data_IF_258698322264
#
_entry.id   IF_258698322264
#
_cell.length_a   1.000
_cell.length_b   1.000
_cell.length_c   1.000
_cell.angle_alpha   90.00
_cell.angle_beta   90.00
_cell.angle_gamma   90.00
#
_symmetry.space_group_name_H-M   'P 1'
#
loop_
_entity.id
_entity.type
_entity.pdbx_description
1 polymer ?
#
# COMPACT_ATOMS: atom_id res chain seq x y z
N UNK A 1 -25.91 -31.40 -19.98
CA UNK A 1 -26.09 -29.80 -20.97
C UNK A 1 -26.62 -28.84 -19.84
N UNK A 2 -26.07 -27.98 -20.32
CA UNK A 2 -25.50 -26.98 -19.49
C UNK A 2 -27.00 -25.86 -18.57
N UNK A 3 -26.92 -25.64 -17.65
CA UNK A 3 -28.16 -24.64 -17.30
C UNK A 3 -27.40 -23.79 -16.26
N UNK A 4 -25.48 -23.91 -16.22
CA UNK A 4 -24.97 -22.84 -15.31
C UNK A 4 -24.67 -21.36 -16.37
N UNK A 5 -24.78 -21.65 -17.35
CA UNK A 5 -24.61 -20.18 -18.42
C UNK A 5 -26.27 -19.18 -18.51
N UNK A 6 -27.15 -19.59 -18.21
CA UNK A 6 -28.53 -18.72 -17.54
C UNK A 6 -28.39 -17.87 -16.79
N UNK A 7 -28.02 -18.48 -15.38
CA UNK A 7 -27.96 -17.36 -14.19
C UNK A 7 -27.11 -16.38 -14.18
N UNK A 8 -26.06 -16.43 -14.71
CA UNK A 8 -24.80 -15.52 -15.00
C UNK A 8 -25.39 -14.29 -15.95
N UNK A 9 -25.81 -14.77 -16.80
CA UNK A 9 -26.60 -13.18 -17.68
C UNK A 9 -27.24 -12.46 -17.59
N UNK A 10 -28.49 -13.09 -16.87
CA UNK A 10 -29.25 -11.96 -16.24
C UNK A 10 -29.10 -11.44 -14.76
N UNK A 11 -28.06 -11.92 -14.26
CA UNK A 11 -27.53 -10.52 -13.07
C UNK A 11 -26.75 -9.49 -14.08
N UNK A 12 -25.80 -9.78 -14.88
CA UNK A 12 -25.09 -8.77 -15.41
C UNK A 12 -25.84 -7.56 -15.96
N UNK A 13 -27.12 -7.94 -16.33
CA UNK A 13 -27.74 -7.07 -17.30
C UNK A 13 -28.80 -5.93 -16.42
N UNK A 14 -28.93 -6.40 -15.13
CA UNK A 14 -30.01 -5.97 -14.27
C UNK A 14 -29.49 -4.97 -13.68
N UNK A 15 -27.95 -4.67 -13.52
CA UNK A 15 -27.02 -3.44 -12.55
C UNK A 15 -26.60 -2.12 -13.41
N UNK A 16 -26.52 -2.62 -14.88
CA UNK A 16 -26.02 -1.33 -15.56
C UNK A 16 -27.51 -0.41 -16.04
N UNK A 17 -28.57 -0.69 -15.86
CA UNK A 17 -29.72 0.41 -15.93
C UNK A 17 -29.83 1.05 -14.55
N UNK A 18 -29.44 1.11 -13.38
CA UNK A 18 -29.68 2.44 -12.58
C UNK A 18 -28.87 3.18 -12.48
N UNK A 19 -27.54 3.17 -12.99
CA UNK A 19 -26.41 4.25 -13.17
C UNK A 19 -26.17 5.60 -14.04
N UNK A 20 -27.74 5.49 -15.21
CA UNK A 20 -27.94 6.28 -15.77
C UNK A 20 -28.51 7.57 -15.43
N UNK A 21 -29.18 8.49 -14.57
CA UNK A 21 -29.97 9.23 -13.87
C UNK A 21 -29.17 10.11 -12.75
N UNK A 22 -27.52 10.75 -13.49
CA UNK A 22 -27.31 11.75 -12.95
C UNK A 22 -26.16 12.73 -13.49
N UNK A 23 -27.28 13.72 -14.14
CA UNK A 23 -26.60 14.90 -15.47
C UNK A 23 -27.38 16.13 -14.91
N UNK A 24 -26.68 16.69 -13.99
CA UNK A 24 -27.34 18.55 -13.81
C UNK A 24 -26.24 18.72 -12.79
N UNK A 25 -25.18 19.67 -13.22
CA UNK A 25 -25.07 21.06 -13.90
C UNK A 25 -24.07 21.87 -13.21
N UNK A 26 -23.17 22.21 -13.90
CA UNK A 26 -22.43 23.29 -13.16
C UNK A 26 -22.11 24.12 -14.20
N UNK A 27 -22.62 25.13 -14.16
CA UNK A 27 -22.05 26.20 -15.44
C UNK A 27 -21.89 27.54 -14.23
N UNK A 28 -20.93 28.17 -13.81
CA UNK A 28 -20.79 29.75 -13.98
C UNK A 28 -19.34 29.76 -14.02
N UNK A 29 -19.27 30.26 -15.23
CA UNK A 29 -17.72 31.35 -16.00
C UNK A 29 -17.46 32.52 -14.76
N UNK A 30 -16.25 32.36 -14.31
CA UNK A 30 -15.34 33.59 -13.71
C UNK A 30 -14.07 33.71 -14.74
N UNK A 31 -14.08 34.79 -15.35
CA UNK A 31 -12.77 35.34 -16.03
C UNK A 31 -11.40 35.27 -15.44
N UNK A 32 -10.48 35.01 -16.26
CA UNK A 32 -8.98 35.20 -16.04
C UNK A 32 -8.29 36.68 -15.76
N UNK A 33 -7.30 37.03 -14.83
CA UNK A 33 -7.57 38.02 -14.96
C UNK A 33 -5.80 37.95 -14.60
N UNK A 34 -5.08 38.40 -15.96
CA UNK A 34 -3.20 38.01 -15.82
C UNK A 34 -2.35 39.15 -14.06
N UNK A 35 -1.06 39.10 -14.32
CA UNK A 35 0.02 38.56 -14.22
C UNK A 35 1.50 39.21 -13.53
N UNK A 36 2.36 37.88 -13.50
CA UNK A 36 3.56 38.94 -13.18
C UNK A 36 3.93 39.62 -11.94
N UNK A 37 5.76 39.51 -12.11
CA UNK A 37 6.05 38.59 -11.42
C UNK A 37 6.98 38.56 -10.02
N UNK A 38 8.14 37.92 -9.80
CA UNK A 38 8.85 38.08 -8.74
C UNK A 38 10.16 39.12 -8.27
N UNK A 39 9.95 39.41 -7.33
CA UNK A 39 11.80 39.80 -7.17
C UNK A 39 12.28 39.54 -5.67
N UNK A 40 13.56 38.87 -6.17
CA UNK A 40 14.10 38.03 -4.25
C UNK A 40 15.00 38.99 -4.77
N UNK A 41 15.51 39.95 -3.49
CA UNK A 41 16.87 40.24 -3.16
C UNK A 41 16.70 40.78 -1.36
N UNK A 42 17.81 40.26 -1.25
CA UNK A 42 18.11 40.61 0.18
C UNK A 42 19.33 39.92 0.88
N UNK A 43 20.51 39.75 0.04
CA UNK A 43 22.17 39.19 1.24
C UNK A 43 22.07 40.03 2.25
N UNK A 44 22.48 39.37 3.55
CA UNK A 44 23.33 39.84 4.54
C UNK A 44 23.88 38.60 5.07
N UNK A 45 25.08 38.35 5.12
CA UNK A 45 26.23 37.76 6.12
C UNK A 45 26.54 38.70 7.48
N UNK A 46 26.42 38.00 8.03
CA UNK A 46 28.18 38.32 9.24
C UNK A 46 28.65 36.96 9.36
N UNK A 47 29.58 37.10 9.25
CA UNK A 47 30.92 36.22 10.50
C UNK A 47 30.69 36.77 11.33
N UNK A 48 31.12 35.65 12.52
CA UNK A 48 32.06 34.98 13.19
C UNK A 48 31.86 34.69 14.74
N UNK A 49 32.82 33.90 14.97
CA UNK A 49 33.49 33.34 16.46
C UNK A 49 32.44 32.06 16.38
N UNK A 50 33.45 30.83 16.77
CA UNK A 50 34.09 29.94 17.69
C UNK A 50 33.30 30.22 18.92
N UNK A 51 32.70 29.15 19.48
CA UNK A 51 32.95 29.08 21.18
C UNK A 51 32.38 27.26 21.24
N UNK A 52 33.81 26.91 21.28
CA UNK A 52 33.53 25.33 21.82
C UNK A 52 33.02 25.24 22.90
N UNK A 53 31.36 24.12 22.59
CA UNK A 53 31.00 23.94 24.28
C UNK A 53 31.33 21.79 24.23
N UNK A 54 31.98 21.78 24.59
CA UNK A 54 31.94 19.93 25.29
C UNK A 54 31.07 19.15 25.06
N UNK A 55 30.54 18.74 23.64
CA UNK A 55 29.10 18.00 23.67
C UNK A 55 29.00 16.84 23.60
N UNK A 56 28.86 16.19 25.26
CA UNK A 56 28.66 14.90 25.78
C UNK A 56 27.82 14.35 25.08
N UNK A 57 27.93 14.18 23.62
CA UNK A 57 27.62 13.11 22.74
C UNK A 57 27.44 11.46 23.36
N UNK A 58 26.28 11.15 24.06
CA UNK A 58 26.06 9.75 24.34
C UNK A 58 26.37 9.34 22.86
N UNK A 59 27.57 7.93 22.81
CA UNK A 59 27.82 6.67 22.02
C UNK A 59 26.52 5.96 21.43
N UNK A 60 26.29 5.96 20.15
CA UNK A 60 25.42 5.25 19.90
C UNK A 60 25.80 4.26 20.47
N UNK A 61 24.84 3.36 21.23
CA UNK A 61 24.72 1.91 21.69
C UNK A 61 24.57 1.46 20.29
N UNK A 62 25.52 0.28 20.24
CA UNK A 62 24.98 -0.74 19.39
C UNK A 62 24.03 -1.04 19.28
N UNK A 63 22.96 -1.01 18.49
CA UNK A 63 22.00 -1.83 18.45
C UNK A 63 22.36 -3.22 17.91
N UNK A 64 21.08 -3.86 19.04
CA UNK A 64 22.14 -5.54 19.29
C UNK A 64 21.72 -5.75 17.29
N UNK A 65 22.49 -6.60 17.10
CA UNK A 65 22.95 -7.23 15.26
C UNK A 65 21.40 -7.77 15.01
N UNK A 66 20.13 -7.30 14.80
CA UNK A 66 18.98 -7.98 14.39
C UNK A 66 19.55 -8.60 13.53
N UNK A 67 19.58 -9.97 13.53
CA UNK A 67 19.43 -10.87 12.51
C UNK A 67 18.40 -11.29 11.67
N UNK A 68 17.23 -10.59 11.15
CA UNK A 68 16.14 -11.22 10.88
C UNK A 68 16.21 -11.48 9.01
N UNK A 69 15.47 -12.82 8.87
CA UNK A 69 15.41 -13.37 7.79
C UNK A 69 14.84 -13.08 6.85
N UNK A 70 15.15 -13.49 5.49
CA UNK A 70 14.76 -13.03 4.10
C UNK A 70 13.35 -14.24 4.07
N UNK A 71 12.10 -13.67 3.59
CA UNK A 71 11.20 -14.65 3.32
C UNK A 71 10.61 -14.50 2.63
N UNK A 72 10.38 -15.86 1.38
CA UNK A 72 9.40 -15.31 0.38
C UNK A 72 7.56 -15.41 0.54
N UNK A 73 6.73 -14.52 0.70
CA UNK A 73 5.31 -15.07 0.30
C UNK A 73 4.54 -15.17 -1.11
N UNK A 74 4.22 -15.89 -1.12
CA UNK A 74 3.74 -16.49 -2.61
C UNK A 74 1.98 -16.26 -1.79
N UNK A 75 0.93 -15.85 -2.83
CA UNK A 75 -0.26 -15.95 -2.68
C UNK A 75 -1.43 -15.62 -3.80
N UNK A 76 -1.99 -16.59 -4.82
CA UNK A 76 -3.07 -16.37 -5.28
C UNK A 76 -2.36 -15.14 -6.94
N UNK A 77 -0.64 -15.61 -6.91
CA UNK A 77 -0.29 -14.72 -8.08
C UNK A 77 0.39 -13.49 -7.49
N UNK A 78 0.31 -12.95 -6.24
CA UNK A 78 0.99 -11.90 -5.58
C UNK A 78 2.56 -13.04 -5.35
N UNK A 79 3.88 -12.09 -5.08
CA UNK A 79 4.92 -12.49 -5.20
C UNK A 79 5.85 -11.45 -4.30
N UNK A 80 6.04 -12.04 -3.34
CA UNK A 80 6.82 -11.29 -2.58
C UNK A 80 8.23 -11.68 -1.60
N UNK A 81 9.06 -10.58 -1.21
CA UNK A 81 10.57 -11.04 -0.77
C UNK A 81 10.09 -10.00 0.66
N UNK A 82 10.22 -10.76 1.61
CA UNK A 82 10.50 -9.50 2.46
C UNK A 82 11.51 -10.00 3.26
N UNK A 83 12.45 -8.86 4.18
CA UNK A 83 13.52 -9.28 4.41
C UNK A 83 13.95 -8.54 5.99
N UNK A 84 14.33 -9.10 6.80
CA UNK A 84 14.52 -8.90 8.52
C UNK A 84 13.45 -9.25 8.75
N UNK A 85 12.71 -10.63 8.86
CA UNK A 85 11.23 -10.78 9.35
C UNK A 85 12.14 -11.81 10.55
N UNK A 86 11.72 -11.78 11.81
CA UNK A 86 11.37 -12.30 12.80
C UNK A 86 11.42 -13.59 13.10
N UNK A 87 9.30 -13.65 12.80
CA UNK A 87 8.87 -14.63 12.74
C UNK A 87 7.81 -14.90 11.38
N UNK A 88 7.35 -15.97 11.25
CA UNK A 88 6.16 -16.00 10.83
C UNK A 88 5.37 -16.77 11.33
N UNK A 89 3.92 -16.34 11.28
CA UNK A 89 2.92 -17.49 11.56
C UNK A 89 1.95 -17.10 10.69
N UNK A 90 0.46 -18.42 11.21
CA UNK A 90 -0.53 -18.40 10.57
C UNK A 90 -1.81 -17.69 11.23
N UNK A 91 -2.49 -16.84 10.93
CA UNK A 91 -3.74 -16.96 11.58
C UNK A 91 -5.24 -16.82 10.96
N UNK A 92 -6.22 -16.75 11.14
CA UNK A 92 -7.40 -17.17 10.77
C UNK A 92 -8.64 -16.27 11.12
N UNK A 93 -9.32 -15.73 10.14
CA UNK A 93 -10.01 -14.96 10.13
C UNK A 93 -11.49 -15.12 9.41
N UNK A 94 -12.74 -15.41 9.89
CA UNK A 94 -13.81 -15.71 9.35
C UNK A 94 -14.21 -14.06 8.35
N UNK A 95 -14.27 -14.96 6.95
CA UNK A 95 -14.95 -14.24 6.00
C UNK A 95 -16.75 -13.78 6.10
N UNK A 96 -17.32 -13.14 5.41
CA UNK A 96 -18.73 -12.62 5.53
C UNK A 96 -19.54 -13.85 5.34
N UNK A 97 -19.23 -15.26 4.91
CA UNK A 97 -19.92 -15.70 4.64
C UNK A 97 -19.66 -17.08 6.07
N UNK A 98 -18.91 -16.46 6.84
CA UNK A 98 -18.28 -16.99 8.32
C UNK A 98 -17.43 -18.40 8.29
N UNK A 99 -16.69 -18.77 6.79
CA UNK A 99 -16.06 -19.31 6.51
C UNK A 99 -14.46 -19.03 7.30
N UNK A 100 -13.88 -19.67 8.24
CA UNK A 100 -12.24 -19.05 8.08
C UNK A 100 -11.40 -19.23 7.32
N UNK A 101 -10.75 -18.20 7.12
CA UNK A 101 -9.58 -17.70 6.06
C UNK A 101 -8.48 -17.68 6.54
N UNK A 102 -7.33 -18.11 6.37
CA UNK A 102 -6.33 -18.78 6.78
C UNK A 102 -5.48 -17.34 6.02
N UNK A 103 -4.38 -16.31 6.96
CA UNK A 103 -2.97 -15.55 6.42
C UNK A 103 -2.14 -15.49 7.03
N UNK A 104 -1.05 -15.52 6.38
CA UNK A 104 -0.18 -15.36 7.14
C UNK A 104 0.66 -13.93 8.15
N UNK A 105 1.15 -13.78 9.08
CA UNK A 105 1.60 -12.83 9.95
C UNK A 105 3.18 -12.92 9.78
N UNK A 106 3.56 -11.43 9.75
CA UNK A 106 5.18 -11.60 9.57
C UNK A 106 5.17 -10.53 10.59
N UNK A 107 6.40 -11.17 11.61
CA UNK A 107 6.35 -10.08 12.49
C UNK A 107 7.96 -9.50 12.12
N UNK A 108 8.10 -8.62 12.22
CA UNK A 108 9.58 -7.53 11.14
C UNK A 108 10.16 -7.23 12.02
N UNK A 109 11.39 -7.17 12.48
CA UNK A 109 12.70 -6.11 13.14
C UNK A 109 12.22 -4.87 12.40
N UNK A 110 12.85 -3.45 13.12
CA UNK A 110 12.92 -2.52 12.52
C UNK A 110 13.74 -2.50 11.22
N UNK A 111 13.28 -1.84 10.25
CA UNK A 111 14.35 -1.74 8.53
C UNK A 111 13.86 -2.70 7.38
N UNK A 112 12.85 -3.74 8.32
CA UNK A 112 12.29 -4.46 7.03
C UNK A 112 12.13 -3.72 5.58
N UNK A 113 11.97 -4.50 4.83
CA UNK A 113 11.55 -4.03 3.42
C UNK A 113 10.65 -5.39 2.65
N UNK A 114 9.59 -5.02 2.12
CA UNK A 114 9.06 -5.72 0.68
C UNK A 114 9.22 -4.97 -0.39
N UNK A 115 9.97 -6.33 -1.16
CA UNK A 115 10.15 -6.04 -2.52
C UNK A 115 8.69 -7.21 -3.28
N UNK A 116 8.20 -6.31 -3.90
CA UNK A 116 7.54 -7.36 -4.93
C UNK A 116 8.27 -7.72 -6.25
N UNK A 117 8.08 -9.18 -6.25
CA UNK A 117 8.43 -10.15 -7.06
C UNK A 117 7.54 -10.19 -8.46
N UNK A 118 6.18 -10.29 -7.94
CA UNK A 118 5.37 -10.33 -9.20
C UNK A 118 3.52 -9.63 -8.49
N UNK A 119 3.04 -8.57 -8.85
CA UNK A 119 1.39 -8.28 -8.39
C UNK A 119 0.53 -8.73 -8.99
N UNK A 120 0.81 -9.60 -10.18
CA UNK A 120 -0.14 -10.34 -10.76
C UNK A 120 -1.48 -9.77 -10.40
N UNK A 121 -0.93 -8.45 -11.83
CA UNK A 121 -1.77 -7.68 -11.85
C UNK A 121 -3.16 -7.65 -13.03
N UNK A 122 -4.54 -7.42 -13.35
CA UNK A 122 -5.50 -7.52 -13.71
C UNK A 122 -5.23 -7.62 -15.09
N UNK A 123 -6.03 -8.74 -16.16
CA UNK A 123 -6.01 -8.38 -17.99
C UNK A 123 -6.62 -7.06 -17.73
N UNK A 124 -5.55 -6.04 -18.79
CA UNK A 124 -6.19 -4.74 -19.55
C UNK A 124 -7.66 -5.23 -20.26
N UNK A 125 -7.68 -6.07 -21.28
CA UNK A 125 -8.54 -6.80 -22.22
C UNK A 125 -9.58 -7.02 -21.33
N UNK A 126 -10.03 -7.10 -19.70
CA UNK A 126 -11.56 -7.30 -19.12
C UNK A 126 -12.01 -5.91 -18.07
N UNK A 127 -11.06 -5.12 -18.39
CA UNK A 127 -11.13 -3.39 -17.87
C UNK A 127 -12.15 -2.23 -19.07
N UNK A 128 -12.60 -1.39 -18.45
CA UNK A 128 -13.28 -0.59 -19.13
C UNK A 128 -12.26 0.67 -19.60
N UNK A 129 -11.25 0.83 -19.26
CA UNK A 129 -10.62 1.25 -19.73
C UNK A 129 -9.09 1.15 -20.28
N UNK A 130 -9.19 -0.01 -21.04
CA UNK A 130 -8.45 -0.97 -21.69
C UNK A 130 -6.70 -0.79 -20.82
N UNK A 131 -6.65 -0.59 -19.38
CA UNK A 131 -5.63 -0.67 -18.58
C UNK A 131 -5.61 -1.94 -17.64
N UNK A 132 -4.17 -2.41 -17.10
CA UNK A 132 -4.37 -3.75 -16.08
C UNK A 132 -4.39 -2.63 -14.82
N UNK A 133 -4.63 -3.34 -13.71
CA UNK A 133 -4.78 -2.38 -12.30
C UNK A 133 -4.62 -3.41 -11.22
N UNK A 134 -4.35 -3.15 -10.43
CA UNK A 134 -3.85 -3.72 -8.92
C UNK A 134 -4.58 -4.62 -8.57
N UNK A 135 -4.36 -5.66 -8.34
CA UNK A 135 -5.20 -6.84 -7.44
C UNK A 135 -5.01 -6.45 -5.86
N UNK A 136 -3.85 -5.88 -5.51
CA UNK A 136 -3.57 -6.01 -4.54
C UNK A 136 -2.97 -4.83 -3.68
N UNK A 137 -3.53 -4.36 -2.36
CA UNK A 137 -2.97 -3.12 -1.77
C UNK A 137 -2.24 -3.17 -0.53
N UNK A 138 -1.94 -2.37 -0.30
CA UNK A 138 -1.05 -2.02 1.20
C UNK A 138 -1.94 -0.87 1.82
N UNK A 139 -2.44 -1.97 3.42
CA UNK A 139 -3.66 -1.06 4.20
C UNK A 139 -2.51 -0.35 5.01
N UNK A 140 -3.14 0.88 4.81
CA UNK A 140 -2.20 1.76 5.99
C UNK A 140 -3.49 2.38 7.00
N UNK A 141 -2.64 2.15 8.44
CA UNK A 141 -3.35 2.39 9.60
C UNK A 141 -4.15 3.74 9.53
N UNK A 142 -4.04 4.57 8.58
CA UNK A 142 -5.27 5.84 8.11
C UNK A 142 -5.83 5.07 7.64
N UNK A 143 -6.38 4.07 7.41
CA UNK A 143 -7.13 3.70 5.92
C UNK A 143 -7.26 4.33 4.67
N UNK A 144 -5.80 4.26 4.78
CA UNK A 144 -5.34 4.99 3.12
C UNK A 144 -5.49 3.47 2.58
N UNK A 145 -4.76 3.54 1.74
CA UNK A 145 -4.11 2.23 0.42
C UNK A 145 -2.77 2.59 -0.79
N UNK A 146 -1.95 1.89 -0.47
CA UNK A 146 -0.91 2.44 -1.81
C UNK A 146 -1.50 0.85 -3.05
N UNK A 147 -1.91 0.63 -3.85
CA UNK A 147 -1.85 -0.38 -5.10
C UNK A 147 0.23 -0.75 -5.36
N UNK A 148 -0.05 -2.51 -5.17
CA UNK A 148 0.87 -2.67 -5.78
C UNK A 148 0.91 -3.01 -6.87
N UNK A 149 1.75 -2.76 -7.80
CA UNK A 149 1.78 -3.21 -9.21
C UNK A 149 3.01 -3.13 -9.59
N UNK A 150 3.29 -4.73 -10.82
CA UNK A 150 4.54 -4.98 -11.16
C UNK A 150 5.78 -3.83 -11.01
N UNK A 151 7.20 -3.87 -10.79
CA UNK A 151 8.06 -3.42 -11.31
C UNK A 151 7.99 -2.12 -10.07
N UNK A 152 7.05 -1.74 -9.31
CA UNK A 152 7.91 -1.01 -8.02
C UNK A 152 8.66 -1.09 -7.39
N UNK A 153 9.24 -0.05 -6.71
CA UNK A 153 10.57 0.16 -5.63
C UNK A 153 9.76 -0.70 -4.46
N UNK A 154 10.68 -1.40 -3.60
CA UNK A 154 10.78 -1.66 -2.44
C UNK A 154 10.55 -0.67 -1.11
N UNK A 155 9.40 -1.30 -0.41
CA UNK A 155 9.00 -0.54 0.80
C UNK A 155 9.25 -0.53 2.19
N UNK A 156 9.63 0.21 2.48
CA UNK A 156 9.86 -0.32 3.97
C UNK A 156 9.03 -0.40 5.35
N UNK A 157 8.71 -1.35 6.09
CA UNK A 157 7.33 -1.92 6.44
C UNK A 157 7.64 -0.92 7.82
N UNK A 158 6.83 -0.23 8.15
CA UNK A 158 6.44 0.62 9.03
C UNK A 158 5.34 0.38 9.75
N UNK A 159 5.02 1.18 11.19
CA UNK A 159 3.87 0.77 12.30
C UNK A 159 2.64 1.66 11.69
N UNK A 160 2.72 2.52 10.34
CA UNK A 160 1.51 2.73 9.53
C UNK A 160 1.17 1.42 8.54
N UNK A 161 1.89 0.55 8.51
CA UNK A 161 1.76 -0.26 7.29
C UNK A 161 0.96 -1.58 7.91
N UNK A 162 -0.40 -1.60 7.72
CA UNK A 162 -0.83 -3.50 8.91
C UNK A 162 -0.88 -4.20 7.87
N UNK A 163 -0.30 -4.10 6.14
CA UNK A 163 -0.68 -5.41 5.83
C UNK A 163 -0.98 -5.38 4.30
N UNK A 164 -1.23 -6.58 3.80
CA UNK A 164 -1.47 -6.54 2.65
C UNK A 164 -2.38 -7.45 2.05
N UNK A 165 -3.61 -6.85 1.33
CA UNK A 165 -4.98 -7.56 1.16
C UNK A 165 -5.59 -7.44 -0.13
N UNK A 166 -6.55 -8.33 -0.73
CA UNK A 166 -6.67 -8.49 -2.36
C UNK A 166 -7.96 -7.13 -2.05
N UNK A 167 -7.61 -6.71 -3.35
CA UNK A 167 -8.42 -5.45 -3.49
C UNK A 167 -10.34 -5.48 -4.12
N UNK A 168 -9.82 -6.47 -4.66
CA UNK A 168 -11.45 -7.42 -4.84
C UNK A 168 -12.45 -7.77 -3.55
N UNK A 169 -12.27 -8.26 -2.54
CA UNK A 169 -12.50 -9.14 -1.57
C UNK A 169 -12.16 -8.28 -0.26
N UNK A 170 -11.11 -7.38 -0.74
CA UNK A 170 -11.01 -6.57 0.84
C UNK A 170 -10.03 -7.82 2.34
N UNK A 171 -10.04 -8.13 1.55
CA UNK A 171 -9.38 -9.65 2.88
C UNK A 171 -7.76 -9.55 2.80
N UNK A 172 -7.40 -9.37 3.96
CA UNK A 172 -5.63 -9.69 4.41
C UNK A 172 -5.95 -10.87 3.34
N UNK A 173 -4.17 -11.20 2.92
CA UNK A 173 -3.43 -12.37 2.34
C UNK A 173 -2.22 -12.35 3.36
N UNK A 174 -1.68 -11.08 3.75
CA UNK A 174 -0.53 -11.11 4.70
C UNK A 174 -0.31 -10.15 5.41
N UNK A 175 -0.36 -10.18 7.31
CA UNK A 175 -0.58 -9.05 8.09
C UNK A 175 1.16 -8.56 8.43
N UNK A 176 1.69 -7.55 8.37
CA UNK A 176 2.65 -7.01 8.98
C UNK A 176 3.41 -6.69 10.57
N UNK A 177 3.61 -7.04 11.19
CA UNK A 177 3.47 -6.33 11.95
C UNK A 177 4.88 -6.15 12.78
N UNK A 178 5.33 -5.10 13.70
CA UNK A 178 6.73 -4.82 13.93
C UNK A 178 7.00 -5.73 15.49
N UNK A 179 8.34 -5.98 15.58
CA UNK A 179 9.00 -6.13 16.74
C UNK A 179 8.43 -5.14 17.88
N UNK A 180 8.03 -5.84 18.63
CA UNK A 180 8.03 -4.90 19.96
C UNK A 180 9.17 -6.04 20.76
N UNK A 181 10.27 -4.91 21.54
CA UNK A 181 10.78 -5.78 22.76
C UNK A 181 9.86 -5.52 23.88
N UNK A 182 9.95 -7.02 24.35
CA UNK A 182 9.42 -7.52 25.52
C UNK A 182 10.20 -6.82 26.73
#
# INVERSE_FOLDING_TARGET
>A
MNYSNQMLGAMVILMTITMLMLLAGCNNNNVPTEAMPSNTDSSSTPTSTSLETPSNSPSPTPSPTQNGETKTFNHGGLKLEVANVYKVRTESMNDDGGNPREYSVFVCYPGASVTVLTADMSDSHFSADGKSHANWGVLLASGGRNDIVDDMNSFEVTPDILGIYNLESSMYVLKLEMYEND
#
